data_IF_793619073050
#
_entry.id   IF_793619073050
#
_cell.length_a   1.000
_cell.length_b   1.000
_cell.length_c   1.000
_cell.angle_alpha   90.00
_cell.angle_beta   90.00
_cell.angle_gamma   90.00
#
_symmetry.space_group_name_H-M   'P 1'
#
loop_
_entity.id
_entity.type
_entity.pdbx_description
1 polymer ?
#
# COMPACT_ATOMS: atom_id res chain seq x y z
N UNK A 1 -24.27 -48.75 23.30
CA UNK A 1 -24.83 -49.94 22.88
C UNK A 1 -26.26 -50.68 23.50
N UNK A 2 -27.24 -49.62 23.57
CA UNK A 2 -28.51 -49.20 22.95
C UNK A 2 -29.22 -48.22 22.98
N UNK A 3 -30.24 -48.29 22.23
CA UNK A 3 -30.99 -47.15 21.76
C UNK A 3 -30.49 -46.77 19.54
N UNK A 4 -30.92 -48.31 19.36
CA UNK A 4 -31.59 -48.16 17.98
C UNK A 4 -33.08 -49.16 17.78
N UNK A 5 -34.17 -48.75 18.20
CA UNK A 5 -34.97 -49.71 18.11
C UNK A 5 -36.17 -48.94 18.77
N UNK A 6 -36.64 -47.69 17.67
CA UNK A 6 -38.18 -47.16 17.87
C UNK A 6 -38.16 -46.72 16.71
N UNK A 7 -39.70 -46.76 16.18
CA UNK A 7 -40.32 -46.61 14.90
C UNK A 7 -40.15 -47.49 13.76
N UNK A 8 -40.29 -48.89 13.74
CA UNK A 8 -41.20 -49.55 12.90
C UNK A 8 -42.52 -49.24 13.33
N UNK A 9 -43.32 -49.46 12.17
CA UNK A 9 -44.88 -49.28 11.80
C UNK A 9 -45.33 -48.25 12.61
N UNK A 10 -45.24 -47.22 11.53
CA UNK A 10 -46.75 -46.71 10.79
C UNK A 10 -46.44 -46.31 9.49
N UNK A 11 -46.01 -47.05 8.57
CA UNK A 11 -46.70 -47.55 6.78
C UNK A 11 -47.22 -48.08 6.03
N UNK A 12 -48.37 -48.71 6.92
CA UNK A 12 -49.30 -49.98 5.58
C UNK A 12 -50.62 -49.02 5.24
N UNK A 13 -50.56 -48.22 4.47
CA UNK A 13 -51.71 -47.65 3.52
C UNK A 13 -51.70 -46.77 2.49
N UNK A 14 -51.01 -46.76 1.58
CA UNK A 14 -51.64 -46.11 0.22
C UNK A 14 -50.88 -46.59 -0.95
N UNK A 15 -51.93 -47.24 -1.40
CA UNK A 15 -52.08 -47.46 -3.13
C UNK A 15 -51.62 -46.62 -3.92
N UNK A 16 -50.48 -46.96 -4.51
CA UNK A 16 -50.28 -46.41 -6.20
C UNK A 16 -50.99 -44.71 -6.51
N UNK A 17 -49.87 -43.89 -6.13
CA UNK A 17 -49.64 -42.89 -7.14
C UNK A 17 -48.08 -42.28 -7.21
N UNK A 18 -47.83 -42.73 -8.20
CA UNK A 18 -46.23 -42.83 -8.92
C UNK A 18 -46.82 -41.25 -9.32
N UNK A 19 -46.37 -40.36 -8.92
CA UNK A 19 -46.09 -38.85 -9.50
C UNK A 19 -44.51 -39.61 -10.85
N UNK A 20 -44.65 -39.66 -11.81
CA UNK A 20 -43.97 -39.70 -12.61
C UNK A 20 -43.75 -38.09 -12.98
N UNK A 21 -42.60 -37.48 -12.26
CA UNK A 21 -41.86 -36.45 -13.08
C UNK A 21 -41.56 -36.68 -14.56
N UNK A 22 -42.22 -35.72 -15.29
CA UNK A 22 -41.88 -35.58 -16.62
C UNK A 22 -40.05 -35.57 -16.58
N UNK A 23 -39.56 -36.64 -17.33
CA UNK A 23 -37.90 -35.92 -17.76
C UNK A 23 -38.29 -34.64 -18.64
N UNK A 24 -38.43 -33.72 -18.31
CA UNK A 24 -38.49 -32.53 -18.94
C UNK A 24 -36.88 -32.64 -19.23
N UNK A 25 -36.53 -32.99 -20.73
CA UNK A 25 -35.30 -32.74 -21.10
C UNK A 25 -35.12 -31.00 -21.28
N UNK A 26 -34.96 -30.43 -20.55
CA UNK A 26 -34.44 -29.05 -21.29
C UNK A 26 -33.81 -29.47 -22.61
N UNK A 27 -34.56 -28.99 -23.69
CA UNK A 27 -33.83 -28.66 -24.94
C UNK A 27 -33.35 -28.15 -25.02
N UNK A 28 -31.81 -27.58 -24.68
CA UNK A 28 -31.24 -26.88 -25.25
C UNK A 28 -31.44 -26.70 -27.32
N UNK A 29 -32.44 -25.11 -26.83
CA UNK A 29 -33.02 -24.96 -28.83
C UNK A 29 -31.62 -25.12 -29.39
N UNK A 30 -31.90 -25.85 -30.58
CA UNK A 30 -30.90 -25.87 -31.72
C UNK A 30 -30.59 -24.69 -32.46
N UNK A 31 -30.02 -24.00 -31.41
CA UNK A 31 -29.78 -22.45 -31.84
C UNK A 31 -28.36 -22.86 -33.16
N UNK A 32 -28.65 -22.29 -34.51
CA UNK A 32 -27.67 -22.19 -35.84
C UNK A 32 -26.35 -22.62 -35.30
N UNK A 33 -25.55 -23.36 -35.72
CA UNK A 33 -23.79 -23.00 -35.24
C UNK A 33 -23.38 -21.77 -35.39
N UNK A 34 -23.70 -20.94 -35.80
CA UNK A 34 -23.04 -19.67 -36.10
C UNK A 34 -23.66 -19.11 -34.66
N UNK A 35 -24.55 -18.80 -33.95
CA UNK A 35 -25.25 -18.47 -32.84
C UNK A 35 -24.30 -19.06 -31.75
N UNK A 36 -23.72 -20.14 -31.78
CA UNK A 36 -23.30 -20.89 -30.46
C UNK A 36 -21.83 -20.49 -30.62
N UNK A 37 -20.95 -19.92 -32.04
CA UNK A 37 -19.90 -19.48 -32.19
C UNK A 37 -19.84 -17.87 -31.72
N UNK A 38 -20.80 -17.13 -32.42
CA UNK A 38 -20.57 -16.06 -32.20
C UNK A 38 -21.25 -15.71 -30.46
N UNK A 39 -22.11 -16.18 -29.59
CA UNK A 39 -22.08 -16.75 -28.05
C UNK A 39 -20.60 -16.98 -27.37
N UNK A 40 -20.13 -17.80 -27.72
CA UNK A 40 -18.67 -18.37 -27.45
C UNK A 40 -17.74 -17.14 -27.77
N UNK A 41 -17.56 -16.60 -28.29
CA UNK A 41 -16.66 -15.37 -28.98
C UNK A 41 -17.18 -14.16 -27.69
N UNK A 42 -18.50 -13.91 -27.73
CA UNK A 42 -19.14 -12.52 -26.68
C UNK A 42 -18.23 -12.87 -25.00
N UNK A 43 -18.51 -14.39 -24.95
CA UNK A 43 -18.08 -14.90 -23.80
C UNK A 43 -16.62 -14.97 -23.41
N UNK A 44 -15.71 -15.28 -24.40
CA UNK A 44 -13.99 -14.78 -23.85
C UNK A 44 -13.90 -13.30 -24.32
N UNK A 45 -14.84 -12.15 -24.86
CA UNK A 45 -14.47 -11.38 -24.92
C UNK A 45 -15.17 -10.62 -23.35
N UNK A 46 -15.61 -11.01 -22.63
CA UNK A 46 -16.15 -10.88 -21.35
C UNK A 46 -15.84 -11.00 -20.41
N UNK A 47 -15.10 -12.81 -20.61
CA UNK A 47 -13.89 -12.97 -19.22
C UNK A 47 -12.53 -12.12 -20.13
N UNK A 48 -12.01 -12.27 -21.16
CA UNK A 48 -10.71 -11.26 -21.75
C UNK A 48 -10.47 -10.16 -20.98
N UNK A 49 -12.15 -9.71 -20.92
CA UNK A 49 -12.25 -8.12 -20.44
C UNK A 49 -12.20 -7.84 -19.18
N UNK A 50 -13.50 -8.67 -18.57
CA UNK A 50 -13.15 -9.21 -17.20
C UNK A 50 -11.54 -8.91 -16.42
N UNK A 51 -11.02 -10.18 -16.94
CA UNK A 51 -9.35 -10.43 -16.38
C UNK A 51 -8.84 -9.12 -16.96
N UNK A 52 -8.66 -8.45 -17.86
CA UNK A 52 -8.05 -7.22 -17.99
C UNK A 52 -8.56 -5.66 -17.19
N UNK A 53 -9.53 -6.36 -17.14
CA UNK A 53 -10.19 -4.81 -16.30
C UNK A 53 -9.59 -5.21 -14.78
N UNK A 54 -9.84 -6.25 -14.15
CA UNK A 54 -9.30 -6.67 -12.78
C UNK A 54 -7.91 -6.82 -12.98
N UNK A 55 -7.06 -7.16 -13.08
CA UNK A 55 -5.16 -7.17 -13.74
C UNK A 55 -5.01 -5.67 -13.60
N UNK A 56 -5.45 -4.72 -14.22
CA UNK A 56 -5.28 -3.53 -14.01
C UNK A 56 -5.64 -2.36 -13.27
N UNK A 57 -6.80 -3.06 -12.25
CA UNK A 57 -7.62 -2.39 -11.43
C UNK A 57 -6.84 -2.98 -9.64
N UNK A 58 -6.48 -4.37 -9.87
CA UNK A 58 -5.77 -5.09 -9.04
C UNK A 58 -4.51 -4.75 -8.79
N UNK A 59 -3.64 -4.03 -9.56
CA UNK A 59 -2.10 -3.87 -10.26
C UNK A 59 -1.93 -2.99 -8.84
N UNK A 60 -0.27 -3.46 -8.66
CA UNK A 60 0.64 -2.21 -7.75
C UNK A 60 0.59 -1.02 -7.95
N UNK A 61 0.71 -0.61 -9.43
CA UNK A 61 0.65 0.81 -10.01
C UNK A 61 -1.07 1.48 -9.35
N UNK A 62 -2.20 0.64 -9.72
CA UNK A 62 -3.19 1.56 -9.69
C UNK A 62 -3.46 1.65 -7.80
N UNK A 63 -3.24 1.04 -7.31
CA UNK A 63 -3.31 1.10 -5.79
C UNK A 63 -2.43 2.68 -5.53
N UNK A 64 -1.27 2.71 -6.29
CA UNK A 64 -0.18 3.75 -6.05
C UNK A 64 -1.08 5.30 -6.47
N UNK A 65 -1.66 5.29 -7.68
CA UNK A 65 -2.75 6.27 -8.45
C UNK A 65 -4.05 6.65 -7.61
N UNK A 66 -4.21 5.51 -6.92
CA UNK A 66 -5.16 5.80 -5.68
C UNK A 66 -4.99 6.43 -4.54
N UNK A 67 -3.97 5.78 -4.09
CA UNK A 67 -3.26 6.64 -3.15
C UNK A 67 -3.02 8.31 -3.40
N UNK A 68 -2.22 8.24 -4.51
CA UNK A 68 -2.03 9.86 -5.01
C UNK A 68 -3.12 10.79 -5.48
N UNK A 69 -4.21 9.92 -5.51
CA UNK A 69 -5.80 10.54 -5.47
C UNK A 69 -6.18 10.89 -4.06
N UNK A 70 -6.08 10.22 -3.51
CA UNK A 70 -6.58 10.53 -2.21
C UNK A 70 -6.24 11.48 -0.97
N UNK A 71 -4.81 11.98 -1.61
CA UNK A 71 -4.20 13.30 -0.91
C UNK A 71 -4.58 13.84 -1.55
N UNK A 72 -4.89 14.14 -3.04
CA UNK A 72 -5.33 15.36 -3.72
C UNK A 72 -6.92 15.84 -3.26
N UNK A 73 -7.85 14.53 -3.04
CA UNK A 73 -9.11 14.54 -2.44
C UNK A 73 -9.32 14.57 -1.74
N UNK A 74 -8.55 15.01 -0.50
CA UNK A 74 -8.58 15.17 1.17
C UNK A 74 -9.30 13.86 1.44
N UNK A 75 -9.34 12.43 0.93
CA UNK A 75 -9.66 11.31 1.55
C UNK A 75 -8.75 10.58 2.82
N UNK A 76 -8.60 10.48 3.57
CA UNK A 76 -7.76 10.44 4.43
C UNK A 76 -8.58 8.84 4.68
N UNK A 77 -9.48 8.70 4.33
CA UNK A 77 -10.22 6.71 4.54
C UNK A 77 -9.55 5.81 3.15
N UNK A 78 -10.00 6.65 2.26
CA UNK A 78 -9.14 5.91 0.67
C UNK A 78 -7.83 5.96 0.82
N UNK A 79 -7.01 6.69 1.60
CA UNK A 79 -5.19 6.69 1.68
C UNK A 79 -5.21 5.93 2.39
N UNK A 80 -5.45 5.47 3.76
CA UNK A 80 -5.53 4.45 4.25
C UNK A 80 -5.69 3.17 4.01
N UNK A 81 -6.66 2.93 3.25
CA UNK A 81 -7.09 1.59 2.66
C UNK A 81 -5.47 1.22 1.71
N UNK A 82 -5.25 2.01 1.16
CA UNK A 82 -3.88 2.26 -0.07
C UNK A 82 -2.36 1.86 0.55
N UNK A 83 -2.53 2.90 1.59
CA UNK A 83 -1.52 3.13 2.64
C UNK A 83 -1.28 2.54 4.24
N UNK A 84 -0.79 1.17 4.10
CA UNK A 84 -0.43 0.69 5.83
C UNK A 84 0.37 2.06 6.51
N UNK A 85 -0.14 3.22 6.69
CA UNK A 85 0.44 4.25 7.83
C UNK A 85 1.33 3.56 8.66
N UNK A 86 0.77 2.78 9.53
CA UNK A 86 1.52 2.31 10.94
C UNK A 86 2.46 1.62 10.37
N UNK A 87 1.99 0.02 9.34
CA UNK A 87 3.71 -0.38 9.18
C UNK A 87 4.67 0.60 8.60
N UNK A 88 4.16 1.46 7.35
CA UNK A 88 5.08 2.59 7.19
C UNK A 88 6.24 3.21 8.25
N UNK A 89 5.58 3.78 8.99
CA UNK A 89 5.70 4.78 10.15
C UNK A 89 6.66 3.78 11.30
N UNK A 90 6.06 2.64 11.40
CA UNK A 90 7.31 1.86 12.45
C UNK A 90 8.22 1.23 11.68
N UNK A 91 8.17 1.23 10.00
CA UNK A 91 9.37 0.52 9.77
C UNK A 91 10.70 1.90 9.32
N UNK A 92 9.44 2.60 8.85
CA UNK A 92 10.96 3.96 8.54
C UNK A 92 11.68 4.64 9.99
N UNK A 93 10.96 4.72 11.36
CA UNK A 93 11.59 4.52 12.63
C UNK A 93 12.56 3.76 13.07
N UNK A 94 12.32 2.32 12.45
CA UNK A 94 13.22 1.51 12.13
C UNK A 94 14.46 1.48 11.12
N UNK A 95 14.00 2.03 10.30
CA UNK A 95 15.50 2.19 9.64
C UNK A 95 15.65 3.67 9.81
N UNK A 96 15.49 4.47 10.51
CA UNK A 96 16.16 6.02 10.70
C UNK A 96 17.24 5.29 12.28
N UNK A 97 16.65 5.18 13.12
CA UNK A 97 16.92 4.27 14.13
C UNK A 97 18.70 3.08 13.80
N UNK A 98 18.40 2.62 12.84
CA UNK A 98 19.47 1.33 12.52
C UNK A 98 20.71 2.34 11.66
N UNK A 99 20.14 3.93 11.51
CA UNK A 99 21.40 4.60 10.46
C UNK A 99 22.20 5.80 11.42
N UNK A 100 23.35 5.12 12.22
CA UNK A 100 24.29 6.39 13.36
C UNK A 100 23.97 7.72 12.23
N UNK A 101 24.49 8.19 10.93
CA UNK A 101 24.33 9.25 9.87
C UNK A 101 23.09 9.98 9.72
N UNK A 102 22.17 9.20 10.07
CA UNK A 102 20.57 9.77 10.01
C UNK A 102 20.10 10.44 11.28
N UNK A 103 20.89 9.75 12.32
CA UNK A 103 20.35 9.88 14.35
C UNK A 103 21.25 11.24 13.70
N UNK A 104 22.57 11.36 13.62
CA UNK A 104 23.18 12.66 13.61
C UNK A 104 22.43 13.98 12.62
N UNK A 105 21.92 13.50 11.15
CA UNK A 105 20.87 14.76 10.90
C UNK A 105 19.58 14.86 11.63
N UNK A 106 19.17 14.26 12.78
CA UNK A 106 18.20 14.67 13.52
C UNK A 106 18.90 15.67 14.69
N UNK A 107 19.76 15.78 14.75
CA UNK A 107 20.70 16.86 16.05
C UNK A 107 20.86 16.33 17.47
N UNK A 108 21.20 14.52 17.27
CA UNK A 108 21.52 14.11 18.23
C UNK A 108 23.02 14.19 18.61
N UNK A 109 23.79 15.00 18.83
CA UNK A 109 24.75 15.19 19.30
C UNK A 109 25.01 14.26 20.43
N UNK A 110 24.17 13.16 20.78
CA UNK A 110 24.07 12.11 22.06
C UNK A 110 24.26 11.06 21.58
N UNK A 111 24.85 9.97 22.57
CA UNK A 111 25.05 8.68 22.08
C UNK A 111 24.44 7.68 21.76
N UNK A 112 24.71 7.54 20.42
CA UNK A 112 23.53 6.73 19.19
C UNK A 112 22.78 5.74 19.70
N UNK A 113 23.67 5.04 20.78
CA UNK A 113 23.32 3.85 21.51
C UNK A 113 21.95 4.46 22.30
N UNK A 114 21.80 4.86 22.87
CA UNK A 114 20.63 5.18 23.91
C UNK A 114 19.62 6.28 23.77
N UNK A 115 20.27 6.56 22.39
CA UNK A 115 19.20 7.13 21.48
C UNK A 115 18.40 6.12 20.67
N UNK A 116 19.06 5.70 20.14
CA UNK A 116 18.42 4.43 19.57
C UNK A 116 17.22 3.15 20.65
N UNK A 117 17.71 3.08 21.94
CA UNK A 117 16.76 2.88 23.35
C UNK A 117 15.84 3.22 23.06
N UNK A 118 16.22 4.96 23.18
CA UNK A 118 15.29 5.31 23.43
C UNK A 118 13.68 5.65 22.18
N UNK A 119 14.32 5.55 21.02
CA UNK A 119 13.53 5.69 20.03
C UNK A 119 13.02 3.86 19.76
N UNK A 120 13.24 2.76 20.25
CA UNK A 120 12.42 1.39 20.47
C UNK A 120 11.64 1.56 21.03
N UNK A 121 11.58 1.97 22.22
CA UNK A 121 10.51 2.51 23.59
C UNK A 121 9.43 3.03 22.90
N UNK A 122 9.84 4.41 22.79
CA UNK A 122 8.85 5.68 21.85
C UNK A 122 8.44 4.75 20.53
N UNK A 123 8.61 3.78 20.10
CA UNK A 123 8.49 3.42 18.69
C UNK A 123 6.68 3.45 18.23
N UNK A 124 6.16 2.56 19.32
CA UNK A 124 4.38 3.05 19.11
C UNK A 124 3.73 4.14 19.08
N UNK A 125 4.37 5.02 20.30
CA UNK A 125 3.76 6.50 20.25
C UNK A 125 4.09 7.68 19.32
N UNK A 126 5.69 7.11 18.59
CA UNK A 126 6.00 7.41 17.53
C UNK A 126 5.17 7.55 16.35
N UNK A 127 5.07 5.97 16.29
CA UNK A 127 3.92 6.01 14.70
C UNK A 127 2.66 6.25 14.82
N UNK A 128 2.23 6.05 16.13
CA UNK A 128 0.67 7.17 16.01
C UNK A 128 0.91 8.72 15.79
N UNK A 129 1.89 9.10 16.39
CA UNK A 129 2.10 10.61 16.18
C UNK A 129 2.25 10.94 14.77
N UNK A 130 2.73 10.13 14.40
CA UNK A 130 3.28 10.01 12.75
C UNK A 130 2.01 9.76 11.90
N UNK A 131 1.00 8.42 12.07
CA UNK A 131 -0.05 8.44 11.85
C UNK A 131 -1.17 9.62 11.49
N UNK A 132 -0.92 10.10 12.50
CA UNK A 132 -2.49 11.41 12.91
C UNK A 132 -1.78 12.61 12.52
N UNK A 133 -0.06 13.05 11.78
CA UNK A 133 0.28 14.04 11.12
C UNK A 133 -0.13 13.55 9.74
N UNK A 134 -0.02 11.97 9.49
CA UNK A 134 0.04 12.01 8.01
C UNK A 134 -1.76 12.19 7.59
N UNK A 135 -2.45 11.50 8.70
CA UNK A 135 -3.91 11.92 8.55
C UNK A 135 -4.33 13.33 8.49
N UNK A 136 -3.60 14.05 9.03
CA UNK A 136 -3.73 15.65 8.74
C UNK A 136 -3.27 16.05 7.51
N UNK A 137 -2.30 15.99 7.35
CA UNK A 137 -1.46 16.60 5.92
C UNK A 137 -2.23 16.37 4.76
N UNK A 138 -2.63 14.68 4.61
CA UNK A 138 -3.87 14.55 3.82
C UNK A 138 -5.14 14.80 3.56
N UNK A 139 -5.61 15.42 4.45
CA UNK A 139 -6.84 15.99 5.28
C UNK A 139 -6.90 17.82 4.96
N UNK A 140 -5.73 18.37 5.12
CA UNK A 140 -5.37 19.80 5.05
C UNK A 140 -4.44 20.53 3.76
N UNK A 141 -3.59 19.45 3.30
CA UNK A 141 -2.85 19.15 2.38
C UNK A 141 -1.22 20.33 2.64
N UNK A 142 -1.09 20.38 4.53
CA UNK A 142 -0.17 20.73 5.30
C UNK A 142 0.02 20.30 6.20
N UNK A 143 1.29 20.29 6.80
CA UNK A 143 2.02 20.14 8.43
C UNK A 143 1.21 21.04 9.24
N UNK A 144 0.57 20.59 10.24
CA UNK A 144 0.12 21.22 10.71
C UNK A 144 1.02 22.04 12.18
N UNK A 145 0.73 23.54 12.02
CA UNK A 145 2.09 24.28 12.81
C UNK A 145 1.71 24.28 14.56
N UNK A 146 0.60 23.33 14.74
CA UNK A 146 0.40 23.53 15.89
C UNK A 146 -0.16 22.27 16.77
N UNK A 147 1.23 21.83 17.20
CA UNK A 147 1.46 20.67 18.32
C UNK A 147 0.72 20.90 19.49
N UNK A 148 0.16 19.62 19.93
CA UNK A 148 -0.55 19.67 21.04
C UNK A 148 0.01 19.46 22.41
N UNK A 149 1.30 18.70 21.69
CA UNK A 149 2.23 18.10 22.91
C UNK A 149 3.46 18.39 22.19
N UNK A 150 5.09 17.94 23.33
CA UNK A 150 5.85 18.04 22.77
C UNK A 150 6.57 16.93 21.74
N UNK A 151 6.57 15.88 21.83
CA UNK A 151 6.35 14.53 20.99
C UNK A 151 6.14 14.72 20.04
N UNK A 152 4.82 15.27 19.44
CA UNK A 152 4.09 15.85 18.30
C UNK A 152 5.09 16.51 17.50
N UNK A 153 5.10 17.64 17.89
CA UNK A 153 6.72 18.91 17.95
C UNK A 153 7.43 18.03 17.20
N UNK A 154 8.23 17.15 18.00
CA UNK A 154 9.69 16.80 17.62
C UNK A 154 9.29 15.52 16.39
N UNK A 155 8.08 15.04 16.03
CA UNK A 155 7.61 14.02 14.98
C UNK A 155 7.47 15.06 13.74
N UNK A 156 6.47 16.05 14.27
CA UNK A 156 6.46 17.17 12.64
C UNK A 156 7.73 17.88 12.54
N UNK A 157 8.57 18.09 13.29
CA UNK A 157 9.52 18.89 13.02
C UNK A 157 10.85 18.27 11.78
N UNK A 158 11.14 16.69 12.46
CA UNK A 158 11.47 15.76 12.04
C UNK A 158 11.04 14.92 10.80
N UNK A 159 9.51 15.31 10.39
CA UNK A 159 8.73 14.36 9.27
C UNK A 159 9.06 15.91 8.28
N UNK A 160 8.99 17.37 8.57
CA UNK A 160 8.89 18.26 7.47
C UNK A 160 10.52 18.30 7.05
N UNK A 161 11.16 18.23 7.91
CA UNK A 161 12.92 18.05 7.80
C UNK A 161 13.22 17.58 6.82
N UNK A 162 13.03 15.74 6.68
CA UNK A 162 13.22 14.92 6.07
C UNK A 162 12.68 14.80 4.68
N UNK A 163 10.71 15.60 4.62
CA UNK A 163 10.69 15.37 3.57
C UNK A 163 10.93 17.03 2.83
N UNK A 164 11.64 17.69 3.34
CA UNK A 164 11.77 18.83 2.60
C UNK A 164 13.72 18.57 1.84
N UNK A 165 13.73 17.62 2.14
CA UNK A 165 15.23 17.01 1.80
C UNK A 165 15.16 15.94 0.83
N UNK A 166 14.06 15.62 1.00
CA UNK A 166 13.99 14.51 -1.03
C UNK A 166 13.00 14.89 -1.84
N UNK A 167 11.81 15.59 -1.09
CA UNK A 167 11.04 16.51 -2.03
C UNK A 167 11.22 17.84 -1.83
N UNK A 168 11.41 18.29 -2.72
CA UNK A 168 11.40 20.07 -2.76
C UNK A 168 10.57 20.48 -3.60
N UNK A 169 9.82 22.02 -4.03
CA UNK A 169 8.39 22.12 -4.78
C UNK A 169 9.13 22.19 -5.90
N UNK A 170 10.26 22.08 -6.34
CA UNK A 170 11.01 21.92 -8.06
C UNK A 170 11.24 20.50 -8.14
N UNK A 171 10.76 19.24 -7.11
CA UNK A 171 10.77 17.98 -7.41
C UNK A 171 9.82 17.57 -8.40
N UNK A 172 10.28 17.03 -9.34
CA UNK A 172 9.18 16.32 -10.39
C UNK A 172 9.28 15.08 -10.04
N UNK A 173 8.05 14.10 -10.34
CA UNK A 173 7.73 12.68 -10.64
C UNK A 173 7.88 12.36 -12.05
N UNK A 174 8.49 11.63 -12.41
CA UNK A 174 9.30 11.43 -13.19
C UNK A 174 8.18 9.85 -13.90
N UNK A 175 7.83 8.71 -13.01
CA UNK A 175 7.42 7.41 -12.99
C UNK A 175 7.66 6.34 -12.51
N UNK A 176 7.08 5.47 -12.72
CA UNK A 176 7.59 4.15 -12.13
C UNK A 176 8.74 3.34 -12.94
N UNK A 177 10.23 3.59 -12.34
CA UNK A 177 11.41 2.93 -12.93
C UNK A 177 11.09 1.42 -13.17
N UNK A 178 10.62 0.60 -12.09
CA UNK A 178 10.56 -0.68 -12.14
C UNK A 178 9.33 -1.45 -10.96
N UNK A 179 8.86 -2.64 -11.71
CA UNK A 179 7.95 -3.12 -10.92
C UNK A 179 8.40 -4.36 -10.66
N UNK A 180 8.20 -5.18 -9.69
CA UNK A 180 8.37 -6.42 -9.23
C UNK A 180 7.48 -6.91 -8.70
N UNK A 181 6.88 -7.76 -8.80
CA UNK A 181 6.01 -8.39 -8.22
C UNK A 181 6.42 -10.52 -8.14
N UNK A 182 5.94 -10.81 -6.55
CA UNK A 182 6.81 -11.56 -5.96
C UNK A 182 5.85 -12.21 -4.71
N UNK A 183 5.13 -13.05 -6.18
CA UNK A 183 3.67 -13.76 -5.13
C UNK A 183 2.98 -12.64 -4.38
N UNK A 184 2.55 -12.79 -3.00
CA UNK A 184 1.93 -11.73 -2.12
C UNK A 184 2.74 -10.04 -1.85
N UNK A 185 4.18 -9.90 -2.61
CA UNK A 185 5.07 -8.98 -2.35
C UNK A 185 4.52 -8.46 -4.13
N UNK A 186 5.17 -6.98 -3.90
CA UNK A 186 5.54 -6.33 -4.39
C UNK A 186 6.52 -4.88 -4.38
N UNK A 187 7.79 -4.66 -5.39
CA UNK A 187 8.53 -3.80 -5.14
C UNK A 187 8.45 -2.91 -5.97
N UNK A 188 8.35 -1.83 -5.86
CA UNK A 188 7.93 -0.67 -6.88
C UNK A 188 8.75 0.61 -6.71
N UNK A 189 9.50 0.84 -7.43
CA UNK A 189 10.78 1.74 -7.81
C UNK A 189 10.07 2.90 -8.12
N UNK A 190 10.10 4.48 -7.62
CA UNK A 190 9.52 5.33 -8.09
C UNK A 190 10.45 6.33 -8.37
N UNK A 191 10.44 7.00 -9.57
CA UNK A 191 11.88 7.69 -10.14
C UNK A 191 11.29 9.65 -9.70
N UNK A 192 12.46 9.75 -9.43
CA UNK A 192 11.79 11.71 -9.05
C UNK A 192 13.16 12.48 -9.27
N UNK A 193 12.78 13.33 -9.95
CA UNK A 193 14.04 14.46 -10.62
C UNK A 193 14.31 15.38 -9.08
N UNK A 194 15.50 15.77 -8.87
CA UNK A 194 15.57 16.54 -8.08
C UNK A 194 16.50 17.89 -8.19
N UNK A 195 15.70 18.59 -9.03
CA UNK A 195 16.89 19.62 -10.03
C UNK A 195 17.77 20.46 -8.50
N UNK A 196 17.31 20.62 -7.27
CA UNK A 196 18.19 21.16 -6.46
C UNK A 196 19.40 20.34 -5.98
N UNK A 197 19.55 18.74 -6.40
CA UNK A 197 20.89 17.84 -6.12
C UNK A 197 20.87 17.91 -7.54
N UNK A 198 20.76 17.88 -8.37
CA UNK A 198 21.59 17.62 -10.18
C UNK A 198 21.00 16.28 -10.27
N UNK A 199 20.10 15.23 -9.51
CA UNK A 199 20.45 14.00 -9.37
C UNK A 199 18.81 13.47 -9.64
N UNK A 200 18.67 12.16 -10.42
CA UNK A 200 17.83 11.42 -10.19
C UNK A 200 17.84 10.28 -9.01
N UNK A 201 16.41 10.71 -8.19
CA UNK A 201 16.18 9.62 -6.48
C UNK A 201 15.09 8.65 -7.42
N UNK A 202 15.63 7.67 -6.51
CA UNK A 202 14.43 6.29 -6.66
C UNK A 202 13.76 5.53 -4.98
N UNK A 203 13.03 6.19 -5.24
CA UNK A 203 12.15 5.71 -3.76
C UNK A 203 11.41 4.33 -3.92
N UNK A 204 11.69 3.17 -2.97
CA UNK A 204 11.65 2.16 -3.36
C UNK A 204 10.40 2.07 -1.95
N UNK A 205 9.35 1.30 -2.74
CA UNK A 205 7.96 1.15 -1.94
C UNK A 205 7.73 -0.20 -1.96
N UNK A 206 7.80 -1.43 -0.56
CA UNK A 206 7.18 -2.27 -0.69
C UNK A 206 5.61 -2.50 -0.84
N UNK A 207 4.81 -3.04 -1.75
CA UNK A 207 3.35 -3.36 -1.39
C UNK A 207 2.91 -5.14 -1.06
N UNK A 208 1.65 -5.06 -0.57
CA UNK A 208 1.14 -6.26 0.19
C UNK A 208 0.09 -6.69 -0.84
N UNK A 209 -0.20 -7.70 -1.43
CA UNK A 209 -1.49 -7.68 -1.70
C UNK A 209 -2.61 -8.54 -0.97
N UNK A 210 -3.80 -7.60 -0.84
CA UNK A 210 -4.66 -7.84 -0.20
C UNK A 210 -5.82 -8.67 -0.30
N UNK A 211 -5.51 -9.44 -1.69
CA UNK A 211 -6.41 -9.82 -3.04
C UNK A 211 -7.45 -8.90 -3.40
N UNK A 212 -8.13 -7.97 -2.87
CA UNK A 212 -8.63 -7.05 -3.97
C UNK A 212 -7.86 -5.61 -4.36
N UNK A 213 -6.99 -5.37 -3.51
CA UNK A 213 -6.28 -4.42 -3.70
C UNK A 213 -4.65 -4.54 -3.21
N UNK A 214 -4.05 -3.37 -3.65
CA UNK A 214 -2.74 -3.54 -3.02
C UNK A 214 -2.35 -2.50 -2.06
N UNK A 215 -1.66 -2.42 -0.77
CA UNK A 215 -1.38 -1.60 -0.04
C UNK A 215 -0.03 -1.66 0.34
N UNK A 216 0.65 -0.41 0.65
CA UNK A 216 2.09 0.20 0.69
C UNK A 216 1.95 -0.03 1.95
N UNK A 217 3.25 -1.09 2.08
CA UNK A 217 3.80 -1.51 3.93
C UNK A 217 4.96 -0.68 4.03
N UNK A 218 5.90 -0.21 3.09
CA UNK A 218 7.05 -0.26 3.60
C UNK A 218 7.57 1.33 2.32
N UNK A 219 8.73 2.22 2.44
CA UNK A 219 9.59 2.75 1.58
C UNK A 219 10.83 1.92 2.31
N UNK A 220 11.43 0.94 1.19
CA UNK A 220 12.36 0.03 1.82
C UNK A 220 14.06 1.00 1.81
N UNK A 221 14.10 1.67 0.95
CA UNK A 221 15.33 2.04 0.92
C UNK A 221 15.26 3.85 1.79
N UNK A 222 14.17 4.28 2.60
CA UNK A 222 14.65 5.35 2.42
C UNK A 222 15.73 6.44 3.31
N UNK A 223 16.30 5.44 4.01
CA UNK A 223 17.33 6.03 5.54
C UNK A 223 18.59 5.40 4.08
N UNK A 224 18.91 4.76 2.84
CA UNK A 224 19.20 4.82 2.15
C UNK A 224 19.80 6.45 1.10
N UNK A 225 18.59 6.62 0.80
CA UNK A 225 18.09 8.38 0.08
C UNK A 225 18.42 8.81 0.76
N UNK A 226 18.04 9.05 2.26
CA UNK A 226 18.42 9.94 2.91
C UNK A 226 19.72 10.35 3.32
N UNK A 227 20.82 9.08 3.36
CA UNK A 227 22.53 9.26 3.32
C UNK A 227 22.79 9.73 2.19
N UNK A 228 22.01 9.24 1.03
CA UNK A 228 22.76 9.57 -0.48
C UNK A 228 22.59 11.47 -0.34
N UNK A 229 20.98 12.10 0.06
CA UNK A 229 21.08 13.20 -0.11
C UNK A 229 21.94 13.83 0.96
N UNK A 230 22.19 13.77 2.15
CA UNK A 230 22.65 14.22 2.91
C UNK A 230 24.76 14.34 2.27
N UNK A 231 24.86 13.21 1.55
CA UNK A 231 26.06 13.37 0.95
C UNK A 231 26.25 14.04 0.15
N UNK A 232 25.30 14.44 -0.79
CA UNK A 232 25.80 14.87 -1.93
C UNK A 232 25.52 16.76 -1.79
N UNK A 233 24.18 17.05 -0.60
CA UNK A 233 24.20 18.14 -0.21
C UNK A 233 25.98 18.60 0.38
N UNK A 234 26.55 17.55 1.13
CA UNK A 234 27.74 17.99 1.68
C UNK A 234 28.96 18.14 0.87
N UNK A 235 28.52 17.33 -0.44
CA UNK A 235 29.70 17.41 -1.55
C UNK A 235 29.23 18.88 -2.38
N UNK A 236 27.84 19.46 -2.34
CA UNK A 236 28.10 20.71 -3.29
C UNK A 236 28.81 21.95 -2.24
N UNK A 237 28.30 21.68 -0.98
CA UNK A 237 28.72 22.31 0.24
C UNK A 237 30.16 23.08 0.04
N UNK A 238 30.99 21.94 0.01
CA UNK A 238 32.55 21.82 0.24
C UNK A 238 33.08 22.37 -1.15
N UNK A 239 32.28 21.62 -2.67
CA UNK A 239 32.97 21.86 -3.76
C UNK A 239 32.54 23.48 -4.60
N UNK A 240 31.84 24.34 -3.42
CA UNK A 240 31.62 25.39 -3.77
C UNK A 240 32.12 26.14 -3.01
N UNK A 241 33.09 26.25 -2.80
CA UNK A 241 34.35 27.39 -2.53
C UNK A 241 34.99 28.09 -3.25
N UNK A 242 34.96 29.41 -3.07
CA UNK A 242 35.64 30.10 -4.31
C UNK A 242 36.77 30.08 -3.89
#
# INVERSE_FOLDING_TARGET
MHLLLSIAELSRGRKTLFCQLPAGSIGLPNLPMKRILVLLLLIVLAVGGYLYYRSVTTGPKYALAKAAKAVHDHDVASFEKYVDVQSVSSRLVDQVAAQDEVLGLLGANTNSLMLRGALNLAKPQLAQAARKEVQHYVATGSFDANASNELERVVKLSLAGLASRIVTPESSFKGVKYLQEQGELALVGLEFTQPKLDTTLVLELQMRDRGDYWQVTEITNLGEVLQQTARLEKQRLFGRRP
#
